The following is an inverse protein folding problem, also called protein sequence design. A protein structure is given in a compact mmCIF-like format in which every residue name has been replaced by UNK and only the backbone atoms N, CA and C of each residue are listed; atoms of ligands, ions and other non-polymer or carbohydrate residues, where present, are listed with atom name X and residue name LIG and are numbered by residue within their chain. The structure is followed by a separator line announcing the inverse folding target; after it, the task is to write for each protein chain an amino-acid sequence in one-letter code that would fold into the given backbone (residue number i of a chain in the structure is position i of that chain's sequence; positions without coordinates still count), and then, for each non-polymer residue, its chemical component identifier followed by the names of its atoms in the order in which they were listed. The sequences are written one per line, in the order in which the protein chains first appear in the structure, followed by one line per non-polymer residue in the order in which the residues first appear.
data_IF_627753361151
#
_entry.id   IF_627753361151
#
_cell.length_a   1.000
_cell.length_b   1.000
_cell.length_c   1.000
_cell.angle_alpha   90.00
_cell.angle_beta   90.00
_cell.angle_gamma   90.00
#
_symmetry.space_group_name_H-M   'P 1'
#
loop_
_entity.id
_entity.type
_entity.pdbx_description
1 polymer ?
#
# COMPACT_ATOMS: atom_id res chain seq x y z
N UNK A 1 12.15 -12.27 -16.34
CA UNK A 1 12.48 -11.22 -15.28
C UNK A 1 11.62 -11.42 -14.11
N UNK A 2 10.13 -10.70 -13.91
CA UNK A 2 9.47 -10.80 -12.63
C UNK A 2 9.15 -12.10 -12.88
N UNK A 3 8.54 -13.06 -13.54
CA UNK A 3 8.23 -14.73 -13.13
C UNK A 3 9.41 -14.95 -12.22
N UNK A 4 10.60 -15.26 -12.31
CA UNK A 4 12.05 -15.89 -11.99
C UNK A 4 12.24 -14.84 -10.84
N UNK A 5 11.63 -13.39 -10.47
CA UNK A 5 11.91 -12.95 -8.71
C UNK A 5 10.90 -13.61 -7.79
N UNK A 6 9.44 -13.45 -9.41
CA UNK A 6 8.32 -14.05 -7.88
C UNK A 6 8.38 -15.89 -7.24
N UNK A 7 9.31 -16.50 -8.31
CA UNK A 7 8.70 -17.39 -7.85
C UNK A 7 10.13 -17.77 -6.81
N UNK A 8 11.28 -17.32 -6.81
CA UNK A 8 12.35 -17.06 -5.80
C UNK A 8 11.93 -16.50 -4.38
N UNK A 9 10.89 -15.19 -4.35
CA UNK A 9 10.49 -14.98 -3.67
C UNK A 9 8.93 -15.66 -2.81
N UNK A 10 8.20 -16.49 -2.89
CA UNK A 10 7.73 -17.44 -3.21
C UNK A 10 7.89 -18.66 -2.33
N UNK A 11 9.30 -19.14 -2.77
CA UNK A 11 9.76 -20.15 -1.88
C UNK A 11 10.66 -19.67 -0.59
N UNK A 12 10.81 -18.41 -0.53
CA UNK A 12 11.09 -17.61 0.79
C UNK A 12 10.36 -17.22 1.29
N UNK A 13 8.42 -17.52 1.35
CA UNK A 13 7.78 -17.05 2.24
C UNK A 13 7.49 -15.33 1.89
N UNK A 14 7.54 -15.26 0.54
CA UNK A 14 7.56 -13.45 0.17
C UNK A 14 8.55 -12.49 0.87
N UNK A 15 9.17 -13.26 1.55
CA UNK A 15 10.67 -12.37 2.57
C UNK A 15 11.37 -11.42 1.68
N UNK A 16 11.36 -10.68 1.70
CA UNK A 16 13.04 -9.57 0.69
C UNK A 16 14.04 -10.01 1.26
N UNK A 17 14.69 -10.73 -0.09
CA UNK A 17 16.02 -11.47 0.28
C UNK A 17 17.19 -10.68 -0.68
N UNK A 18 16.86 -9.92 -0.93
CA UNK A 18 18.62 -8.35 -1.58
C UNK A 18 18.40 -9.26 -2.66
N UNK A 19 19.24 -8.86 -3.64
CA UNK A 19 19.89 -9.41 -4.77
C UNK A 19 20.64 -10.12 -4.25
N UNK A 20 20.70 -11.25 -4.83
CA UNK A 20 21.99 -12.48 -4.97
C UNK A 20 22.07 -13.12 -5.85
N UNK A 21 23.27 -13.09 -6.70
CA UNK A 21 23.84 -13.32 -7.59
C UNK A 21 24.12 -14.80 -7.49
N UNK A 22 24.37 -15.54 -6.40
CA UNK A 22 24.49 -17.21 -6.33
C UNK A 22 23.39 -17.65 -6.68
N UNK A 23 22.25 -17.05 -6.43
CA UNK A 23 20.65 -17.49 -6.95
C UNK A 23 20.66 -17.71 -8.89
N UNK A 24 20.42 -18.45 -9.15
CA UNK A 24 20.49 -18.82 -10.78
C UNK A 24 19.82 -18.04 -11.14
N UNK A 25 17.88 -17.95 -10.13
CA UNK A 25 16.92 -16.87 -10.55
C UNK A 25 16.92 -15.47 -10.75
N UNK A 26 18.18 -14.67 -9.90
CA UNK A 26 18.30 -13.57 -9.30
C UNK A 26 19.12 -13.25 -10.75
N UNK A 27 20.69 -14.26 -11.06
CA UNK A 27 20.94 -14.07 -11.98
C UNK A 27 19.95 -13.99 -13.68
N UNK A 28 19.70 -14.73 -13.86
CA UNK A 28 18.49 -14.80 -14.88
C UNK A 28 17.62 -13.56 -14.97
N UNK A 29 16.77 -13.13 -13.98
CA UNK A 29 16.46 -11.99 -13.99
C UNK A 29 17.35 -10.85 -14.51
N UNK A 30 18.11 -10.62 -13.86
CA UNK A 30 19.70 -9.65 -14.18
C UNK A 30 19.95 -9.73 -15.69
N UNK A 31 20.05 -10.67 -16.40
CA UNK A 31 20.25 -10.80 -17.50
C UNK A 31 18.71 -10.13 -18.64
N UNK A 32 17.61 -10.83 -18.27
CA UNK A 32 16.43 -10.16 -18.79
C UNK A 32 16.22 -8.80 -18.77
N UNK A 33 16.77 -8.34 -17.53
CA UNK A 33 16.37 -6.87 -17.42
C UNK A 33 17.28 -5.89 -18.43
N UNK A 34 18.48 -6.56 -18.44
CA UNK A 34 19.98 -5.91 -19.18
C UNK A 34 19.34 -5.91 -20.80
N UNK A 35 18.66 -7.36 -21.27
CA UNK A 35 18.33 -7.71 -22.47
C UNK A 35 16.90 -6.91 -22.95
N UNK A 36 15.52 -6.57 -21.96
CA UNK A 36 15.27 -5.59 -22.01
C UNK A 36 15.32 -3.89 -21.88
N UNK A 37 16.19 -3.54 -21.63
CA UNK A 37 16.80 -2.18 -21.59
C UNK A 37 17.61 -1.93 -23.26
N UNK A 38 18.51 -3.00 -23.57
CA UNK A 38 19.09 -3.11 -24.76
C UNK A 38 18.26 -2.87 -26.12
N UNK A 39 16.88 -3.59 -26.11
CA UNK A 39 15.37 -3.80 -26.62
C UNK A 39 14.73 -2.13 -27.17
N UNK A 40 14.56 -1.71 -25.98
CA UNK A 40 13.79 -0.39 -25.36
C UNK A 40 15.07 0.47 -26.45
N UNK A 41 16.33 0.66 -26.00
CA UNK A 41 16.74 1.56 -26.57
C UNK A 41 16.82 1.55 -28.15
N UNK A 42 17.09 0.48 -28.36
CA UNK A 42 16.98 -0.06 -29.84
C UNK A 42 15.57 0.29 -30.53
N UNK A 43 14.16 0.06 -29.89
CA UNK A 43 12.97 0.72 -30.01
C UNK A 43 12.72 2.02 -30.23
N UNK A 44 13.03 2.64 -29.26
CA UNK A 44 13.21 4.46 -29.16
C UNK A 44 13.53 4.97 -30.34
N UNK A 45 15.01 4.34 -31.29
CA UNK A 45 15.37 4.68 -32.56
C UNK A 45 14.71 4.48 -33.46
N UNK A 46 13.64 3.79 -33.30
CA UNK A 46 12.32 3.57 -34.79
C UNK A 46 11.42 4.36 -35.14
N UNK A 47 10.98 5.07 -33.78
CA UNK A 47 9.81 6.13 -33.93
C UNK A 47 8.53 5.37 -34.22
N UNK A 48 8.60 4.03 -32.89
CA UNK A 48 7.25 2.89 -33.00
C UNK A 48 6.46 3.66 -31.85
N UNK A 49 5.61 3.87 -33.06
CA UNK A 49 4.00 4.24 -31.81
C UNK A 49 3.49 3.81 -30.69
N UNK A 50 3.80 2.65 -30.15
CA UNK A 50 3.80 2.00 -29.42
C UNK A 50 5.03 2.23 -28.32
N UNK A 51 5.99 2.60 -28.14
CA UNK A 51 7.04 2.94 -27.54
C UNK A 51 6.94 3.27 -26.00
N UNK A 52 6.19 4.44 -25.91
CA UNK A 52 5.50 4.63 -24.66
C UNK A 52 4.88 3.40 -23.90
N UNK A 53 3.83 3.19 -24.34
CA UNK A 53 3.41 1.73 -23.71
C UNK A 53 4.10 0.65 -23.60
N UNK A 54 5.17 0.08 -24.10
CA UNK A 54 6.06 -0.83 -24.16
C UNK A 54 7.04 -0.09 -22.98
N UNK A 55 7.19 0.78 -23.34
CA UNK A 55 8.03 1.50 -22.18
C UNK A 55 7.41 1.61 -20.47
N UNK A 56 6.30 2.02 -20.71
CA UNK A 56 5.85 1.74 -19.18
C UNK A 56 5.42 0.40 -18.93
N UNK A 57 4.97 -0.18 -19.28
CA UNK A 57 5.07 -1.78 -19.56
C UNK A 57 6.39 -2.34 -18.52
N UNK A 58 7.60 -1.92 -19.04
CA UNK A 58 8.70 -2.02 -19.14
C UNK A 58 9.16 -1.55 -17.52
N UNK A 59 8.78 -0.04 -17.49
CA UNK A 59 8.49 0.38 -15.88
C UNK A 59 8.41 -0.23 -15.02
N UNK A 60 6.83 -0.82 -15.60
CA UNK A 60 5.77 -1.57 -14.37
C UNK A 60 6.13 -2.50 -13.56
N UNK A 61 7.12 -3.81 -15.04
CA UNK A 61 7.65 -4.62 -14.72
C UNK A 61 8.93 -4.82 -13.54
N UNK A 62 9.85 -3.59 -14.04
CA UNK A 62 11.01 -3.33 -13.11
C UNK A 62 10.53 -3.35 -11.68
N UNK A 63 9.38 -2.11 -11.39
CA UNK A 63 9.15 -1.51 -10.25
C UNK A 63 8.80 -2.83 -9.06
N UNK A 64 7.70 -3.92 -10.20
CA UNK A 64 8.06 -5.39 -9.74
C UNK A 64 8.69 -6.06 -9.10
N UNK A 65 9.44 -6.04 -9.73
CA UNK A 65 10.28 -6.60 -9.95
C UNK A 65 11.51 -6.74 -8.70
N UNK A 66 12.13 -5.38 -8.72
CA UNK A 66 12.72 -4.57 -7.58
C UNK A 66 12.41 -4.20 -6.18
N UNK A 67 10.64 -4.13 -6.27
CA UNK A 67 9.86 -4.41 -4.84
C UNK A 67 9.89 -6.24 -4.65
N UNK A 68 10.18 -6.93 -5.24
CA UNK A 68 10.16 -8.57 -4.56
C UNK A 68 11.67 -8.33 -4.35
N UNK A 69 12.99 -7.97 -4.69
CA UNK A 69 14.14 -7.54 -4.58
C UNK A 69 14.82 -7.11 -3.42
N UNK A 70 13.68 -6.52 -2.51
CA UNK A 70 13.47 -5.14 -1.94
C UNK A 70 14.25 -4.20 -2.17
N UNK A 71 14.57 -3.55 -3.21
CA UNK A 71 15.28 -2.69 -3.84
C UNK A 71 14.29 -1.66 -3.80
N UNK A 72 13.73 -0.95 -2.87
CA UNK A 72 12.62 0.21 -3.09
C UNK A 72 13.14 1.51 -3.81
N UNK A 73 14.27 1.89 -3.74
CA UNK A 73 14.61 3.10 -4.09
C UNK A 73 15.08 2.73 -5.87
N UNK A 74 15.43 1.76 -6.02
CA UNK A 74 15.63 1.68 -8.00
C UNK A 74 14.02 1.32 -7.92
N UNK A 75 13.06 0.37 -7.27
CA UNK A 75 11.45 0.78 -7.89
C UNK A 75 10.88 1.73 -7.97
N UNK A 76 11.30 2.28 -6.64
CA UNK A 76 10.86 3.91 -6.85
C UNK A 76 11.40 4.57 -8.15
N UNK A 77 12.42 4.63 -8.75
CA UNK A 77 13.07 5.32 -9.76
C UNK A 77 12.44 4.80 -10.90
N UNK A 78 11.98 3.63 -10.90
CA UNK A 78 11.40 2.78 -12.06
C UNK A 78 9.86 3.51 -12.14
N UNK A 79 8.70 3.78 -11.10
CA UNK A 79 7.81 4.18 -10.96
C UNK A 79 7.72 5.78 -11.52
N UNK A 80 8.76 6.49 -11.04
CA UNK A 80 8.86 8.21 -11.38
C UNK A 80 8.93 8.26 -12.84
N UNK A 81 9.66 7.27 -13.41
CA UNK A 81 10.20 7.50 -14.81
C UNK A 81 9.00 7.14 -15.61
N UNK A 82 8.24 6.05 -15.36
CA UNK A 82 7.17 5.53 -16.12
C UNK A 82 5.50 6.93 -15.41
N UNK A 83 5.93 7.41 -14.50
CA UNK A 83 4.91 8.45 -13.97
C UNK A 83 5.09 10.24 -15.04
N UNK A 84 6.68 10.05 -15.44
CA UNK A 84 6.79 11.00 -16.13
C UNK A 84 6.39 10.98 -17.47
N UNK A 85 6.14 9.86 -18.14
CA UNK A 85 6.39 9.41 -19.02
C UNK A 85 4.63 9.97 -19.22
N UNK A 86 3.80 9.12 -18.69
CA UNK A 86 2.41 9.54 -17.90
C UNK A 86 1.97 11.04 -18.56
N UNK A 87 2.79 11.83 -17.51
CA UNK A 87 2.54 13.41 -17.61
C UNK A 87 2.71 14.06 -18.56
N UNK A 88 3.70 13.63 -19.09
CA UNK A 88 4.04 13.92 -21.23
C UNK A 88 3.17 13.44 -21.92
N UNK A 89 2.46 12.37 -21.92
CA UNK A 89 1.48 11.97 -22.61
C UNK A 89 0.02 12.89 -22.43
N UNK A 90 -0.57 13.11 -21.17
CA UNK A 90 -1.77 13.71 -20.80
C UNK A 90 -1.59 15.23 -20.94
N UNK A 91 -0.04 15.48 -21.18
CA UNK A 91 0.16 17.27 -21.97
C UNK A 91 -0.67 17.44 -23.67
N UNK A 92 -0.92 16.02 -24.00
CA UNK A 92 -1.33 16.10 -25.62
C UNK A 92 -2.43 14.58 -25.55
N UNK A 93 -3.67 15.79 -25.28
CA UNK A 93 -4.94 14.14 -24.82
C UNK A 93 -4.98 13.03 -26.03
N UNK A 94 -4.45 13.34 -27.02
CA UNK A 94 -4.48 11.95 -28.09
C UNK A 94 -3.67 11.07 -27.33
N UNK A 95 -2.28 11.49 -27.50
CA UNK A 95 -1.19 10.38 -26.36
C UNK A 95 -1.64 9.66 -25.85
N UNK A 96 -2.45 10.17 -24.67
CA UNK A 96 -2.91 9.81 -23.66
C UNK A 96 -3.76 8.62 -23.62
N UNK A 97 -4.91 8.74 -24.22
CA UNK A 97 -6.09 7.77 -25.31
C UNK A 97 -5.46 6.49 -25.83
N UNK A 98 -4.35 6.90 -26.51
CA UNK A 98 -3.25 5.64 -26.92
C UNK A 98 -2.73 4.57 -25.90
N UNK A 99 -2.67 4.91 -24.85
CA UNK A 99 -2.17 3.92 -23.64
C UNK A 99 -3.34 3.41 -23.02
N UNK A 100 -3.17 1.90 -22.63
CA UNK A 100 -4.22 0.95 -22.09
C UNK A 100 -4.92 2.31 -20.71
N UNK A 101 -5.83 2.15 -20.50
CA UNK A 101 -6.44 2.41 -19.69
C UNK A 101 -5.91 1.91 -18.28
N UNK A 102 -6.16 0.53 -18.21
CA UNK A 102 -5.56 -0.38 -17.30
C UNK A 102 -4.13 -0.27 -16.58
N UNK A 103 -3.29 0.27 -17.51
CA UNK A 103 -1.71 0.62 -17.10
C UNK A 103 -1.70 1.78 -16.58
N UNK A 104 -2.67 3.00 -17.19
CA UNK A 104 -2.74 4.01 -16.17
C UNK A 104 -3.00 3.81 -14.76
N UNK A 105 -4.33 3.19 -14.34
CA UNK A 105 -4.65 3.09 -13.84
C UNK A 105 -3.28 2.56 -12.63
N UNK A 106 -3.12 1.65 -13.06
CA UNK A 106 -1.88 1.08 -12.44
C UNK A 106 -0.91 1.87 -11.40
N UNK A 107 -0.19 2.67 -12.63
CA UNK A 107 0.55 3.63 -12.27
C UNK A 107 -0.31 4.93 -11.27
N UNK A 108 -1.55 5.35 -11.28
CA UNK A 108 -1.92 5.99 -9.96
C UNK A 108 -2.09 5.02 -9.10
N UNK A 109 -2.63 4.35 -8.94
CA UNK A 109 -2.42 3.19 -7.71
C UNK A 109 -0.83 3.47 -7.04
N UNK A 110 0.44 3.23 -7.75
CA UNK A 110 1.36 2.59 -6.97
C UNK A 110 2.02 4.08 -6.58
N UNK A 111 1.67 5.16 -7.77
CA UNK A 111 1.59 6.68 -7.05
C UNK A 111 1.37 7.08 -5.47
N UNK A 112 0.10 6.69 -5.77
CA UNK A 112 -0.25 6.80 -4.35
C UNK A 112 0.42 6.17 -3.35
N UNK A 113 0.24 5.05 -3.24
CA UNK A 113 0.90 4.36 -2.29
C UNK A 113 2.04 4.86 -2.19
N UNK A 114 3.23 5.25 -3.10
CA UNK A 114 4.30 5.66 -3.17
C UNK A 114 4.95 7.57 -2.17
N UNK A 115 3.36 7.76 -1.73
CA UNK A 115 3.72 8.76 -0.32
C UNK A 115 3.73 8.26 0.54
N UNK A 116 3.95 6.76 1.18
CA UNK A 116 3.96 6.10 2.35
C UNK A 116 6.10 5.93 2.10
N UNK A 117 6.46 5.72 0.74
CA UNK A 117 7.62 5.44 1.14
C UNK A 117 8.47 6.25 -0.14
N UNK A 118 8.23 7.40 -0.04
CA UNK A 118 9.34 8.27 -1.21
C UNK A 118 9.39 9.52 0.26
N UNK A 119 10.12 10.46 -0.54
CA UNK A 119 10.78 11.82 0.29
C UNK A 119 9.47 12.72 -0.78
N UNK A 120 9.47 12.68 -1.70
CA UNK A 120 8.45 13.60 -2.54
C UNK A 120 6.94 12.05 -2.58
N UNK A 121 6.22 13.04 -2.21
CA UNK A 121 5.03 12.43 -2.35
C UNK A 121 4.38 12.19 -3.81
N UNK A 122 3.10 12.26 -3.81
CA UNK A 122 2.54 11.53 -5.52
C UNK A 122 2.86 12.55 -6.12
N UNK A 123 3.58 12.24 -7.57
CA UNK A 123 4.12 12.64 -8.47
C UNK A 123 3.11 12.95 -9.78
N UNK A 124 2.23 12.17 -10.01
CA UNK A 124 0.91 12.41 -10.63
C UNK A 124 0.27 13.22 -10.46
N UNK A 125 0.31 14.49 -11.94
CA UNK A 125 -0.60 15.44 -11.70
C UNK A 125 -1.42 15.41 -12.62
N UNK A 126 -2.44 13.88 -13.15
CA UNK A 126 -2.57 13.96 -13.93
C UNK A 126 -4.24 14.67 -13.76
N UNK A 127 -4.23 15.38 -14.26
CA UNK A 127 -5.76 16.41 -14.23
C UNK A 127 -5.97 17.50 -13.63
N UNK A 128 -5.03 18.29 -12.92
CA UNK A 128 -5.59 19.37 -12.10
C UNK A 128 -6.44 19.83 -13.46
N UNK A 129 -7.11 19.62 -13.74
CA UNK A 129 -8.38 20.14 -14.75
C UNK A 129 -9.83 20.28 -13.11
N UNK A 130 -10.08 21.08 -12.42
CA UNK A 130 -10.41 21.40 -11.45
C UNK A 130 -9.67 20.31 -10.66
N UNK A 131 -9.41 21.03 -9.33
CA UNK A 131 -10.53 21.68 -8.54
C UNK A 131 -11.63 20.90 -8.65
N UNK A 132 -11.98 20.01 -8.55
CA UNK A 132 -12.93 18.85 -8.37
C UNK A 132 -13.33 19.17 -6.74
N UNK A 133 -13.69 20.41 -6.25
CA UNK A 133 -14.39 20.25 -5.00
C UNK A 133 -15.24 18.61 -5.03
N UNK A 134 -15.02 17.95 -3.77
CA UNK A 134 -15.49 16.71 -3.83
C UNK A 134 -17.49 17.15 -4.03
N UNK A 135 -17.58 16.53 -5.33
CA UNK A 135 -19.08 16.65 -5.54
C UNK A 135 -19.86 16.52 -4.88
N UNK A 136 -20.44 16.47 -3.54
CA UNK A 136 -21.16 15.98 -2.77
C UNK A 136 -22.51 16.25 -3.33
N UNK A 137 -22.89 16.35 -4.66
CA UNK A 137 -23.81 15.48 -5.13
C UNK A 137 -24.91 14.65 -4.29
N UNK A 138 -25.79 14.90 -4.10
CA UNK A 138 -26.47 14.21 -3.46
C UNK A 138 -27.17 12.97 -4.55
N UNK A 139 -27.22 12.86 -5.47
CA UNK A 139 -27.31 12.40 -6.61
C UNK A 139 -25.93 11.37 -7.87
N UNK A 140 -25.07 11.00 -6.95
CA UNK A 140 -24.55 10.02 -7.48
C UNK A 140 -25.10 8.63 -7.57
N UNK A 141 -25.30 8.00 -8.39
CA UNK A 141 -25.99 6.68 -8.90
C UNK A 141 -24.91 5.34 -8.29
N UNK A 142 -25.23 4.59 -7.56
CA UNK A 142 -24.56 3.31 -7.34
C UNK A 142 -23.99 2.92 -8.91
N UNK A 143 -22.42 2.06 -7.98
CA UNK A 143 -21.87 1.46 -8.66
C UNK A 143 -22.33 0.58 -9.67
N UNK A 144 -22.47 0.48 -11.01
CA UNK A 144 -22.80 -0.41 -11.91
C UNK A 144 -22.36 -1.63 -12.46
N UNK A 145 -20.73 -2.17 -11.84
CA UNK A 145 -20.58 -2.82 -11.41
C UNK A 145 -18.80 -2.76 -10.85
N UNK A 146 -18.37 -4.26 -9.91
CA UNK A 146 -17.35 -3.68 -9.65
C UNK A 146 -15.80 -3.28 -9.97
N UNK A 147 -16.04 -3.06 -11.37
CA UNK A 147 -14.84 -2.08 -11.88
C UNK A 147 -14.99 -0.58 -11.17
N UNK A 148 -16.46 -0.47 -11.95
CA UNK A 148 -16.51 1.12 -10.80
C UNK A 148 -16.67 1.15 -10.21
N UNK A 149 -17.03 0.40 -9.21
CA UNK A 149 -16.73 0.52 -7.48
C UNK A 149 -15.41 0.52 -7.16
N UNK A 150 -14.81 0.10 -8.06
CA UNK A 150 -12.73 -0.08 -7.73
C UNK A 150 -12.14 1.05 -7.68
N UNK A 151 -12.57 1.54 -8.71
CA UNK A 151 -12.68 2.99 -9.85
C UNK A 151 -12.60 4.47 -8.59
N UNK A 152 -14.10 4.06 -8.09
CA UNK A 152 -14.26 5.45 -6.94
C UNK A 152 -13.66 5.09 -5.83
N UNK A 153 -13.19 3.51 -5.14
CA UNK A 153 -12.09 3.44 -3.91
C UNK A 153 -11.14 4.46 -4.60
N UNK A 154 -10.29 3.86 -5.92
CA UNK A 154 -8.88 4.16 -6.19
C UNK A 154 -9.12 6.12 -6.05
N UNK A 155 -10.11 6.43 -6.27
CA UNK A 155 -10.21 8.24 -6.45
C UNK A 155 -10.30 8.82 -5.10
N UNK A 156 -10.66 7.71 -4.03
CA UNK A 156 -10.64 8.29 -2.35
C UNK A 156 -9.89 7.90 -2.02
N UNK A 157 -8.41 6.78 -2.19
CA UNK A 157 -7.31 6.18 -1.88
C UNK A 157 -6.52 7.57 -2.45
N UNK A 158 -6.76 7.89 -3.67
CA UNK A 158 -5.27 9.17 -3.98
C UNK A 158 -5.49 10.35 -3.44
N UNK A 159 -6.20 10.48 -2.77
CA UNK A 159 -6.21 11.72 -1.86
C UNK A 159 -6.23 11.25 0.05
N UNK A 160 -6.60 10.18 0.24
CA UNK A 160 -6.37 9.89 1.28
C UNK A 160 -5.16 9.16 1.95
N UNK A 161 -4.28 8.62 0.91
CA UNK A 161 -3.25 7.67 1.57
C UNK A 161 -2.23 8.92 1.94
N UNK A 162 -1.83 10.06 0.77
CA UNK A 162 -1.21 10.96 0.73
C UNK A 162 -1.58 11.85 2.22
N UNK A 163 -2.17 12.21 2.77
CA UNK A 163 -3.03 12.20 3.71
C UNK A 163 -2.51 12.26 5.21
N UNK A 164 -2.79 10.78 4.94
CA UNK A 164 -2.29 9.86 6.17
C UNK A 164 -0.71 9.75 6.09
N UNK A 165 0.07 9.50 4.80
CA UNK A 165 1.60 9.95 4.65
C UNK A 165 2.04 11.13 5.74
N UNK A 166 1.60 12.16 5.43
CA UNK A 166 1.81 13.53 5.83
C UNK A 166 1.36 13.62 7.51
N UNK A 167 0.19 13.24 7.94
CA UNK A 167 0.10 13.28 8.97
C UNK A 167 0.75 11.94 10.04
N UNK A 168 1.34 10.94 9.55
CA UNK A 168 2.26 10.13 9.98
C UNK A 168 3.91 10.78 9.73
N UNK A 169 3.96 11.74 9.50
CA UNK A 169 5.17 11.77 9.39
C UNK A 169 5.25 13.27 10.38
N UNK A 170 4.37 13.65 10.39
CA UNK A 170 4.52 14.97 11.55
C UNK A 170 4.22 14.78 12.97
N UNK A 171 5.47 15.42 13.68
CA UNK A 171 4.87 15.62 15.41
C UNK A 171 3.70 15.98 16.01
N UNK A 172 3.28 16.22 17.37
CA UNK A 172 2.43 16.47 17.51
C UNK A 172 2.24 18.00 17.60
N UNK A 173 3.76 18.73 17.85
CA UNK A 173 3.80 20.08 17.71
C UNK A 173 3.01 20.62 16.11
N UNK A 174 3.66 20.15 15.60
CA UNK A 174 3.44 20.32 13.81
C UNK A 174 1.56 20.25 13.19
N UNK A 175 1.24 19.25 14.04
CA UNK A 175 -0.33 18.68 13.43
C UNK A 175 -0.83 19.91 14.54
N UNK A 176 -0.30 20.27 15.67
CA UNK A 176 -1.34 21.53 16.08
C UNK A 176 -1.20 22.53 15.45
N UNK A 177 0.15 23.05 14.81
CA UNK A 177 0.24 24.14 14.22
C UNK A 177 -0.35 24.12 13.08
N UNK A 178 -0.68 23.14 12.25
CA UNK A 178 -1.77 23.03 10.80
C UNK A 178 -2.98 22.45 11.12
N UNK A 179 -3.74 22.64 12.83
CA UNK A 179 -4.51 21.73 12.98
C UNK A 179 -6.07 22.09 12.17
N UNK A 180 -6.00 23.52 12.24
CA UNK A 180 -7.13 23.88 11.69
C UNK A 180 -7.56 23.52 10.29
N UNK A 181 -6.34 24.01 9.02
CA UNK A 181 -6.34 23.02 7.81
C UNK A 181 -6.80 21.41 7.49
N UNK A 182 -5.81 20.90 8.36
CA UNK A 182 -5.69 19.40 8.76
C UNK A 182 -6.59 18.68 9.18
N UNK A 183 -7.45 19.63 9.82
CA UNK A 183 -9.14 18.98 10.02
C UNK A 183 -10.00 19.17 9.25
N UNK A 184 -10.07 19.73 8.51
CA UNK A 184 -10.93 20.25 7.51
C UNK A 184 -10.43 19.38 6.23
N UNK A 185 -9.55 19.25 5.82
CA UNK A 185 -9.42 17.49 4.79
C UNK A 185 -9.88 16.78 5.44
N UNK A 186 -9.40 16.36 7.01
CA UNK A 186 -9.86 14.99 7.83
C UNK A 186 -10.97 14.72 7.55
N UNK A 187 -11.94 16.43 7.94
CA UNK A 187 -13.15 15.46 7.94
C UNK A 187 -14.21 15.81 6.30
N UNK A 188 -13.70 16.35 5.52
CA UNK A 188 -13.88 16.05 3.96
C UNK A 188 -13.69 14.32 3.50
N UNK A 189 -12.46 14.00 3.82
CA UNK A 189 -12.05 12.85 3.47
C UNK A 189 -12.91 11.31 4.06
N UNK A 190 -13.61 11.90 5.47
CA UNK A 190 -14.31 11.19 5.98
C UNK A 190 -15.92 10.96 5.57
N UNK A 191 -15.93 12.37 5.12
CA UNK A 191 -17.69 12.00 4.72
C UNK A 191 -17.73 11.42 3.12
N UNK A 192 -16.62 11.68 2.29
CA UNK A 192 -16.55 11.25 1.15
C UNK A 192 -16.26 9.60 1.35
N UNK A 193 -15.34 9.34 2.13
CA UNK A 193 -15.44 7.68 2.35
C UNK A 193 -16.62 6.92 2.93
N UNK A 194 -17.13 7.53 3.86
CA UNK A 194 -18.55 7.02 4.64
C UNK A 194 -19.63 7.25 3.20
N UNK A 195 -19.77 8.05 2.44
CA UNK A 195 -20.60 8.28 1.51
C UNK A 195 -20.28 6.97 0.46
N UNK A 196 -19.13 6.92 0.00
CA UNK A 196 -18.64 5.93 -0.89
C UNK A 196 -18.83 4.54 -0.73
N UNK A 197 -18.68 4.25 1.11
CA UNK A 197 -18.87 2.57 1.58
C UNK A 197 -20.50 2.60 1.65
N UNK A 198 -21.57 4.01 1.97
CA UNK A 198 -22.75 3.03 2.12
C UNK A 198 -23.56 2.94 0.50
N UNK A 199 -22.69 3.37 -0.95
CA UNK A 199 -22.87 3.34 -1.75
C UNK A 199 -22.61 1.82 -2.53
N UNK A 200 -21.46 0.88 -1.79
CA UNK A 200 -21.21 -0.21 -1.87
C UNK A 200 -21.82 -0.71 -1.23
N UNK A 201 -22.14 -0.63 -0.09
CA UNK A 201 -23.57 -1.61 0.77
C UNK A 201 -24.76 -1.49 0.03
N UNK A 202 -25.09 -0.39 -0.26
CA UNK A 202 -26.39 -0.55 -1.20
C UNK A 202 -25.66 -1.49 -2.58
N UNK A 203 -25.38 -1.47 -3.02
CA UNK A 203 -24.73 -1.82 -4.45
C UNK A 203 -24.70 -3.87 -3.88
N UNK A 204 -23.74 -4.07 -3.15
CA UNK A 204 -23.69 -5.31 -2.69
C UNK A 204 -25.17 -6.21 -2.45
N UNK A 205 -26.03 -4.87 -1.25
CA UNK A 205 -27.30 -5.88 -0.88
C UNK A 205 -28.25 -5.77 -2.59
N UNK A 206 -27.77 -5.22 -3.61
CA UNK A 206 -28.54 -5.62 -4.39
C UNK A 206 -27.87 -6.41 -5.27
N UNK A 207 -26.61 -6.75 -5.37
CA UNK A 207 -26.09 -7.41 -6.59
C UNK A 207 -24.94 -8.50 -6.11
N UNK A 208 -24.73 -8.57 -4.67
CA UNK A 208 -23.60 -9.78 -4.52
C UNK A 208 -23.96 -11.00 -4.81
N UNK A 209 -25.29 -11.31 -4.55
CA UNK A 209 -25.65 -12.78 -4.56
C UNK A 209 -25.42 -13.38 -6.29
N UNK A 210 -25.98 -12.42 -7.41
CA UNK A 210 -25.21 -12.48 -8.80
C UNK A 210 -23.67 -12.15 -9.06
N UNK A 211 -22.82 -11.68 -7.96
CA UNK A 211 -21.66 -11.61 -8.72
C UNK A 211 -20.70 -13.02 -8.87
N UNK A 212 -19.82 -13.15 -9.58
CA UNK A 212 -19.21 -14.53 -10.05
C UNK A 212 -17.85 -14.23 -8.39
N UNK A 213 -17.50 -15.75 -7.89
CA UNK A 213 -16.50 -15.49 -6.77
C UNK A 213 -15.59 -14.45 -7.17
N UNK A 214 -15.09 -14.17 -7.92
CA UNK A 214 -14.02 -13.17 -8.25
C UNK A 214 -14.26 -11.88 -7.73
N UNK A 215 -15.28 -11.89 -8.68
CA UNK A 215 -16.27 -10.28 -8.14
C UNK A 215 -16.57 -9.91 -6.91
N UNK A 216 -17.12 -11.16 -5.92
CA UNK A 216 -17.45 -11.46 -4.92
C UNK A 216 -16.29 -10.73 -3.75
N UNK A 217 -14.98 -11.37 -4.19
CA UNK A 217 -13.97 -11.51 -3.31
C UNK A 217 -13.55 -9.56 -4.13
N UNK A 218 -13.91 -9.35 -4.66
CA UNK A 218 -13.23 -8.03 -4.88
C UNK A 218 -13.72 -6.95 -4.51
N UNK A 219 -15.48 -6.97 -3.97
CA UNK A 219 -16.58 -6.47 -3.38
C UNK A 219 -15.71 -6.60 -2.34
N UNK A 220 -15.30 -7.24 -1.72
CA UNK A 220 -15.07 -7.59 0.06
C UNK A 220 -13.37 -6.86 0.23
N UNK A 221 -12.74 -7.48 -0.59
CA UNK A 221 -11.74 -6.13 -0.45
C UNK A 221 -12.02 -4.48 -0.41
N UNK A 222 -12.78 -4.49 -1.19
CA UNK A 222 -13.47 -2.55 -1.60
C UNK A 222 -14.20 -1.80 -0.14
N UNK A 223 -14.33 -3.40 0.36
CA UNK A 223 -15.55 -3.24 1.10
C UNK A 223 -14.40 -2.87 2.75
N UNK A 224 -13.33 -3.66 2.76
CA UNK A 224 -12.19 -3.77 3.76
C UNK A 224 -11.38 -2.57 3.87
N UNK A 225 -11.26 -1.97 2.50
CA UNK A 225 -10.48 -0.90 2.43
C UNK A 225 -11.21 0.52 2.77
N UNK A 226 -12.47 0.35 2.83
CA UNK A 226 -13.09 1.72 3.06
C UNK A 226 -13.54 1.60 4.94
N UNK A 227 -13.17 0.31 5.34
CA UNK A 227 -13.72 0.19 6.67
C UNK A 227 -11.71 0.43 7.57
N UNK A 228 -10.90 0.03 6.97
CA UNK A 228 -9.54 0.67 7.18
C UNK A 228 -9.19 1.88 6.91
N UNK A 229 -9.33 2.78 5.78
CA UNK A 229 -9.32 3.76 5.78
C UNK A 229 -9.98 5.14 6.80
N UNK A 230 -10.93 4.92 6.42
CA UNK A 230 -12.11 5.46 7.74
C UNK A 230 -11.62 5.57 9.12
N UNK A 231 -11.20 4.57 9.83
CA UNK A 231 -10.52 4.01 10.57
C UNK A 231 -9.47 5.10 10.60
N UNK A 232 -8.41 4.73 9.86
CA UNK A 232 -7.09 5.25 9.46
C UNK A 232 -7.00 7.07 9.86
N UNK A 233 -7.66 7.39 8.96
CA UNK A 233 -8.47 8.93 8.91
C UNK A 233 -8.81 9.63 10.05
N UNK A 234 -9.76 8.72 11.00
CA UNK A 234 -10.16 8.95 11.93
C UNK A 234 -9.34 8.96 13.10
N UNK A 235 -8.08 8.46 13.30
CA UNK A 235 -7.75 8.07 14.21
C UNK A 235 -5.93 8.77 13.84
N UNK A 236 -5.34 9.52 12.43
CA UNK A 236 -4.64 9.86 11.82
C UNK A 236 -3.70 11.56 12.93
N UNK A 237 -4.21 11.42 13.54
CA UNK A 237 -3.69 13.18 14.32
C UNK A 237 -2.99 12.52 15.92
N UNK A 238 -3.28 10.74 16.30
CA UNK A 238 -3.28 10.39 17.23
C UNK A 238 -1.24 9.83 17.01
N UNK A 239 -0.85 10.87 17.57
CA UNK A 239 0.63 10.40 17.96
C UNK A 239 1.20 9.59 19.19
N UNK A 240 0.18 9.22 19.57
CA UNK A 240 0.55 8.55 20.79
C UNK A 240 -1.06 7.37 20.80
N UNK A 241 -1.09 6.81 22.00
CA UNK A 241 -2.35 5.54 22.50
C UNK A 241 -3.03 5.91 21.96
N UNK A 242 -4.00 5.26 21.29
CA UNK A 242 -5.54 5.51 21.31
C UNK A 242 -6.38 5.71 22.04
N UNK A 243 -7.18 6.38 22.29
CA UNK A 243 -8.46 6.02 23.02
C UNK A 243 -9.18 4.64 23.08
N UNK A 244 -8.90 4.08 23.84
CA UNK A 244 -9.55 2.46 24.47
C UNK A 244 -11.75 2.39 23.64
N UNK A 245 -11.98 3.89 23.93
CA UNK A 245 -13.22 3.37 23.25
C UNK A 245 -13.23 2.77 21.80
N UNK A 246 -12.03 3.32 21.14
CA UNK A 246 -12.28 2.60 19.78
C UNK A 246 -11.81 1.08 19.25
N UNK A 247 -11.30 0.73 20.10
CA UNK A 247 -11.15 -0.69 20.43
C UNK A 247 -12.25 -1.72 19.75
N UNK A 248 -13.61 -1.75 19.63
CA UNK A 248 -14.27 -2.50 19.24
C UNK A 248 -14.45 -1.99 17.46
N UNK A 249 -14.30 -0.64 17.15
CA UNK A 249 -13.70 -0.46 15.57
C UNK A 249 -12.43 -1.17 14.84
N UNK A 250 -11.55 -1.44 15.96
CA UNK A 250 -10.12 -2.01 15.38
C UNK A 250 -10.45 -3.74 15.54
N UNK A 251 -11.32 -4.39 16.31
CA UNK A 251 -12.11 -5.96 16.53
C UNK A 251 -12.82 -6.39 15.53
N UNK A 252 -13.56 -5.03 14.76
CA UNK A 252 -14.43 -5.12 13.89
C UNK A 252 -13.72 -5.11 12.42
N UNK A 253 -12.73 -4.62 12.38
CA UNK A 253 -11.87 -4.37 11.50
C UNK A 253 -10.94 -5.70 11.19
N UNK A 254 -10.07 -6.10 11.91
CA UNK A 254 -9.65 -7.22 11.69
C UNK A 254 -10.17 -8.46 11.82
N UNK A 255 -11.45 -8.46 12.07
CA UNK A 255 -12.62 -9.63 12.17
C UNK A 255 -12.74 -9.48 11.19
N UNK A 256 -13.29 -8.87 9.92
CA UNK A 256 -13.65 -8.78 8.80
C UNK A 256 -12.35 -9.32 7.87
N UNK A 257 -11.11 -8.76 8.34
CA UNK A 257 -10.11 -9.42 7.49
C UNK A 257 -10.02 -10.88 7.77
N UNK A 258 -9.98 -11.36 8.55
CA UNK A 258 -9.80 -12.65 9.14
C UNK A 258 -11.16 -13.41 8.64
N UNK A 259 -12.54 -13.01 8.24
CA UNK A 259 -13.18 -13.49 7.41
C UNK A 259 -13.01 -14.17 6.16
N UNK A 260 -12.68 -12.56 5.57
CA UNK A 260 -11.94 -12.90 3.89
C UNK A 260 -11.10 -13.51 3.89
N UNK A 261 -9.90 -13.87 5.11
CA UNK A 261 -8.62 -14.74 4.74
C UNK A 261 -9.20 -16.06 4.73
N UNK A 262 -10.05 -16.73 5.54
CA UNK A 262 -10.70 -17.75 5.66
C UNK A 262 -11.52 -17.67 4.45
N UNK A 263 -12.25 -17.05 4.27
CA UNK A 263 -12.82 -17.44 2.65
C UNK A 263 -12.31 -17.65 1.57
N UNK A 264 -11.84 -16.93 1.54
CA UNK A 264 -10.81 -17.16 0.45
C UNK A 264 -9.08 -17.52 0.75
N UNK A 265 -9.16 -19.02 1.03
CA UNK A 265 -7.56 -19.07 1.46
C UNK A 265 -6.38 -19.52 0.08
N UNK A 266 -7.22 -19.57 -0.98
CA UNK A 266 -6.18 -19.07 -2.19
C UNK A 266 -5.77 -17.78 -2.89
N UNK A 267 -5.21 -17.31 -3.24
CA UNK A 267 -4.31 -15.92 -3.38
C UNK A 267 -3.30 -16.15 -4.34
N UNK A 268 -2.92 -14.90 -5.28
CA UNK A 268 -1.63 -14.58 -5.79
C UNK A 268 -1.07 -14.25 -4.52
N UNK A 269 0.07 -14.48 -4.56
CA UNK A 269 1.45 -13.76 -3.68
C UNK A 269 2.29 -12.73 -3.88
N UNK A 270 1.32 -12.34 -5.26
CA UNK A 270 1.41 -10.75 -5.46
C UNK A 270 0.29 -10.17 -6.11
N UNK A 271 -0.43 -8.49 -6.03
CA UNK A 271 -1.31 -7.99 -6.66
C UNK A 271 -0.43 -6.27 -6.72
N UNK A 272 -0.75 -5.96 -7.83
CA UNK A 272 -0.64 -4.31 -8.10
C UNK A 272 -1.83 -3.37 -7.16
N UNK A 273 -2.75 -3.84 -6.81
CA UNK A 273 -3.85 -3.59 -5.98
C UNK A 273 -3.25 -3.77 -4.68
N UNK A 274 -4.13 -2.35 -3.93
CA UNK A 274 -4.26 -2.52 -2.29
C UNK A 274 -4.67 -3.75 -1.67
N UNK A 275 -4.41 -4.86 -1.47
CA UNK A 275 -5.52 -5.85 -1.08
C UNK A 275 -5.94 -6.11 0.66
N UNK A 276 -5.17 -6.41 1.63
CA UNK A 276 -5.93 -6.90 2.79
C UNK A 276 -4.73 -6.35 4.09
N UNK A 277 -2.96 -5.98 3.19
CA UNK A 277 -2.12 -5.98 4.08
C UNK A 277 -2.05 -4.74 4.94
N UNK A 278 -3.05 -3.21 4.17
CA UNK A 278 -2.94 -1.91 5.07
C UNK A 278 -3.64 -2.12 5.98
N UNK A 279 -5.07 -2.91 5.97
CA UNK A 279 -5.86 -2.82 7.10
C UNK A 279 -5.63 -3.74 8.31
N UNK A 280 -4.89 -4.98 7.94
CA UNK A 280 -4.55 -5.32 9.15
C UNK A 280 -3.14 -4.57 9.93
N UNK A 281 -2.43 -4.03 8.97
CA UNK A 281 -1.32 -3.19 9.48
C UNK A 281 -1.71 -2.00 10.47
N UNK A 282 -2.95 -1.51 10.02
CA UNK A 282 -3.35 -0.35 11.15
C UNK A 282 -4.37 -0.96 12.16
N UNK A 283 -4.57 -2.06 12.07
CA UNK A 283 -4.91 -2.91 13.47
C UNK A 283 -3.52 -3.01 14.53
N UNK A 284 -2.44 -3.88 13.02
CA UNK A 284 -1.59 -4.48 14.36
C UNK A 284 -0.19 -3.43 15.02
N UNK A 285 -0.76 -1.78 14.09
CA UNK A 285 0.08 -0.59 14.83
C UNK A 285 0.02 -0.40 15.56
N UNK A 286 -1.68 0.03 15.73
CA UNK A 286 -1.93 1.20 16.55
C UNK A 286 -3.61 0.77 17.42
N UNK A 287 -4.26 0.11 17.30
CA UNK A 287 -5.07 -0.74 18.23
C UNK A 287 -4.82 -0.96 19.66
N UNK A 288 -5.24 -0.25 20.36
CA UNK A 288 -5.31 -0.10 21.96
C UNK A 288 -4.82 -1.50 22.61
N UNK A 289 -5.72 -2.47 22.65
CA UNK A 289 -5.46 -3.29 22.66
C UNK A 289 -4.27 -4.68 21.95
N UNK A 290 -3.16 -4.90 23.13
CA UNK A 290 -2.05 -5.26 22.81
C UNK A 290 -2.28 -7.08 22.20
N UNK A 291 -2.80 -7.84 22.75
CA UNK A 291 -3.52 -8.98 22.26
C UNK A 291 -4.15 -8.98 20.80
N UNK A 292 -4.79 -7.57 20.70
CA UNK A 292 -5.66 -7.55 19.30
C UNK A 292 -4.28 -7.32 18.33
N UNK A 293 -3.71 -6.35 18.78
CA UNK A 293 -2.25 -6.10 17.69
C UNK A 293 -2.01 -7.60 17.55
N UNK A 294 -1.65 -8.14 18.55
CA UNK A 294 -0.29 -9.85 18.25
C UNK A 294 -1.59 -10.47 17.01
N UNK A 295 -2.41 -10.32 17.30
CA UNK A 295 -3.75 -11.33 16.73
C UNK A 295 -3.52 -11.06 15.03
N UNK A 296 -3.50 -9.39 15.04
CA UNK A 296 -3.18 -8.90 13.79
C UNK A 296 -1.82 -8.98 13.07
N UNK A 297 -1.00 -9.19 13.78
CA UNK A 297 0.74 -9.26 13.16
C UNK A 297 0.59 -11.14 12.83
N UNK A 298 0.10 -11.58 13.70
CA UNK A 298 0.00 -13.05 13.30
C UNK A 298 -1.04 -13.58 11.48
N UNK A 299 -1.96 -12.44 11.66
CA UNK A 299 -3.08 -12.56 10.65
C UNK A 299 -1.32 -12.13 9.05
N UNK A 300 -1.08 -11.07 9.42
CA UNK A 300 0.13 -10.76 8.37
C UNK A 300 0.89 -11.86 7.98
N UNK A 301 1.47 -12.49 9.11
CA UNK A 301 2.65 -13.45 8.98
C UNK A 301 1.58 -15.00 8.18
N UNK A 302 0.47 -15.06 8.88
CA UNK A 302 0.04 -16.28 7.85
C UNK A 302 -0.55 -15.74 6.16
N UNK A 303 0.07 -14.29 5.85
CA UNK A 303 -0.30 -13.93 4.87
C UNK A 303 0.71 -13.72 4.17
N UNK A 304 1.76 -13.96 3.58
CA UNK A 304 3.15 -13.51 3.02
C UNK A 304 2.23 -13.36 1.74
N UNK A 305 2.44 -12.30 1.17
CA UNK A 305 2.14 -11.23 0.36
C UNK A 305 2.91 -10.18 0.01
N UNK A 306 2.71 -9.85 -1.25
CA UNK A 306 2.93 -8.32 -1.69
C UNK A 306 1.92 -7.59 -2.46
N UNK A 307 1.57 -6.32 -1.95
CA UNK A 307 0.34 -5.57 -2.62
C UNK A 307 1.25 -4.33 -2.94
N UNK A 308 1.24 -4.08 -4.46
CA UNK A 308 2.31 -2.93 -5.04
C UNK A 308 3.36 -2.64 -4.40
N UNK A 309 3.61 -1.89 -3.24
CA UNK A 309 5.12 -1.27 -2.53
C UNK A 309 4.84 -2.12 -1.29
N UNK A 310 3.84 -2.60 -0.74
CA UNK A 310 3.66 -3.16 0.43
C UNK A 310 3.94 -4.93 0.65
N UNK A 311 4.96 -4.63 1.37
CA UNK A 311 4.89 -6.19 1.77
C UNK A 311 4.53 -6.69 3.37
N UNK A 312 3.89 -7.88 3.19
CA UNK A 312 3.53 -8.39 4.80
C UNK A 312 4.30 -8.43 5.99
N UNK A 313 5.77 -9.14 5.35
CA UNK A 313 6.08 -8.94 5.76
C UNK A 313 6.83 -8.31 6.85
N UNK A 314 7.11 -6.96 5.92
CA UNK A 314 7.58 -6.16 6.30
C UNK A 314 6.49 -5.32 7.84
N UNK A 315 5.52 -5.30 7.15
CA UNK A 315 4.36 -4.41 7.57
C UNK A 315 4.36 -5.47 9.20
N UNK A 316 4.07 -7.06 8.98
CA UNK A 316 4.35 -7.63 10.43
C UNK A 316 5.84 -7.12 10.95
N UNK A 317 6.74 -7.28 10.61
CA UNK A 317 8.20 -6.60 11.47
C UNK A 317 8.20 -5.35 12.28
N UNK A 318 7.30 -4.36 11.07
CA UNK A 318 7.33 -3.15 11.34
C UNK A 318 6.17 -2.93 12.62
N UNK A 319 5.14 -3.62 12.66
CA UNK A 319 4.13 -3.59 13.57
C UNK A 319 4.42 -4.27 15.15
N UNK A 320 5.34 -5.20 14.93
CA UNK A 320 5.61 -6.32 16.19
C UNK A 320 7.34 -5.28 16.76
N UNK A 321 7.83 -4.59 16.21
CA UNK A 321 9.42 -3.99 16.75
C UNK A 321 8.39 -2.69 17.64
N UNK A 322 7.37 -1.81 17.18
CA UNK A 322 6.43 -1.00 17.61
C UNK A 322 5.83 -1.21 18.49
N UNK A 323 5.59 -2.50 18.71
CA UNK A 323 4.75 -3.30 19.97
C UNK A 323 5.68 -3.55 20.98
N UNK A 324 6.53 -4.04 20.58
CA UNK A 324 7.79 -4.80 21.67
C UNK A 324 8.18 -3.55 22.43
N UNK A 325 8.50 -2.41 21.08
CA UNK A 325 8.79 -0.96 22.35
C UNK A 325 7.98 -0.22 23.09
N UNK A 326 7.13 -0.11 22.62
CA UNK A 326 5.68 0.69 23.80
C UNK A 326 5.67 -0.53 24.81
N UNK A 327 5.72 -1.65 25.10
CA UNK A 327 5.64 -3.01 25.71
C UNK A 327 6.91 -2.48 27.34
N UNK A 328 8.32 -2.60 26.14
CA UNK A 328 9.20 -2.27 27.05
C UNK A 328 9.27 -0.77 27.86
N UNK A 329 8.32 -0.01 27.61
CA UNK A 329 8.27 1.07 28.06
C UNK A 329 6.97 1.27 28.97
N UNK A 330 6.51 0.53 28.81
CA UNK A 330 5.26 0.06 30.17
C UNK A 330 4.78 -0.86 30.47
N UNK A 331 5.22 -2.07 30.15
CA UNK A 331 4.95 -3.01 30.49
C UNK A 331 5.61 -4.30 30.87
N UNK A 332 7.08 -4.80 31.23
CA UNK A 332 7.84 -5.42 31.13
C UNK A 332 7.72 -7.25 30.86
N UNK A 333 6.28 -7.27 31.35
CA UNK A 333 6.05 -8.80 32.21
C UNK A 333 5.10 -9.30 30.60
N UNK A 334 4.56 -8.79 30.31
CA UNK A 334 4.06 -9.19 29.08
C UNK A 334 4.78 -9.69 27.71
N UNK A 335 6.11 -8.77 27.80
CA UNK A 335 7.16 -9.16 26.37
C UNK A 335 7.57 -9.88 26.21
N UNK A 336 7.81 -11.06 27.74
CA UNK A 336 8.58 -12.03 27.50
C UNK A 336 7.85 -13.34 26.93
N UNK A 337 6.60 -12.87 27.29
CA UNK A 337 5.21 -13.71 26.58
C UNK A 337 5.60 -13.82 25.37
N UNK A 338 5.55 -12.75 24.62
CA UNK A 338 5.39 -12.39 23.28
C UNK A 338 6.69 -12.26 22.17
N UNK A 339 7.97 -12.20 22.75
CA UNK A 339 8.79 -12.75 22.32
C UNK A 339 9.45 -13.99 22.05
N UNK A 340 9.13 -14.77 20.90
CA UNK A 340 10.09 -15.63 20.74
C UNK A 340 10.95 -15.41 19.43
N UNK A 341 11.43 -17.30 18.92
CA UNK A 341 12.93 -17.43 18.12
C UNK A 341 12.56 -16.27 16.58
N UNK A 342 10.95 -16.59 16.35
CA UNK A 342 10.20 -16.12 14.66
C UNK A 342 10.07 -14.65 15.25
N UNK A 343 10.04 -14.25 16.20
CA UNK A 343 9.54 -12.43 16.34
C UNK A 343 11.14 -12.02 16.42
N UNK A 344 12.36 -12.49 17.10
CA UNK A 344 13.84 -12.27 17.03
C UNK A 344 13.95 -12.23 15.14
N UNK A 345 13.81 -13.32 14.51
CA UNK A 345 13.76 -13.26 13.32
C UNK A 345 13.86 -12.20 12.60
N UNK A 346 11.96 -11.74 12.83
CA UNK A 346 11.12 -10.81 11.62
C UNK A 346 12.19 -9.27 12.48
N UNK A 347 12.11 -9.30 13.43
CA UNK A 347 12.67 -7.86 13.85
C UNK A 347 14.44 -7.52 13.15
N UNK A 348 15.14 -9.15 12.72
CA UNK A 348 16.65 -8.98 12.29
C UNK A 348 15.95 -8.67 11.08
N UNK A 349 15.03 -9.71 9.99
CA UNK A 349 14.67 -9.28 8.83
C UNK A 349 14.44 -7.75 8.32
N UNK A 350 13.79 -6.98 8.94
CA UNK A 350 13.32 -5.51 9.16
C UNK A 350 14.17 -4.78 9.22
N UNK A 351 15.59 -4.88 10.05
CA UNK A 351 16.40 -4.49 10.00
C UNK A 351 17.53 -4.38 9.13
N UNK A 352 17.66 -5.78 8.32
CA UNK A 352 18.50 -6.31 7.42
C UNK A 352 18.04 -5.30 6.04
N UNK A 353 16.44 -5.51 5.96
CA UNK A 353 15.82 -4.88 4.86
C UNK A 353 16.08 -3.03 4.95
N UNK A 354 16.16 -2.12 6.16
CA UNK A 354 16.07 -1.18 6.36
C UNK A 354 17.45 -0.75 5.74
N UNK A 355 18.14 -1.07 6.56
CA UNK A 355 19.95 -1.04 5.69
C UNK A 355 20.65 -1.25 4.44
N UNK A 356 19.54 -1.80 3.50
CA UNK A 356 19.89 -1.81 2.50
C UNK A 356 18.81 -0.77 1.23
N UNK A 357 17.52 -0.04 2.30
CA UNK A 357 17.20 0.91 1.73
C UNK A 357 17.44 2.50 2.19
N UNK A 358 18.52 3.27 1.12
CA UNK A 358 19.13 4.60 1.58
C UNK A 358 18.09 5.27 2.14
N UNK A 359 16.60 5.47 1.68
CA UNK A 359 15.57 6.54 2.14
C UNK A 359 14.27 5.45 3.14
N UNK A 360 14.90 4.81 3.57
CA UNK A 360 13.79 4.27 4.57
C UNK A 360 13.77 4.74 6.14
N UNK A 361 14.75 5.91 6.12
CA UNK A 361 14.18 6.41 7.20
C UNK A 361 13.09 7.82 6.88
N UNK A 362 12.87 7.99 5.74
CA UNK A 362 11.91 8.69 5.14
C UNK A 362 10.15 7.97 5.09
N UNK A 363 10.41 6.63 5.18
CA UNK A 363 8.91 6.23 5.09
C UNK A 363 8.31 6.41 6.25
N UNK A 364 6.83 6.88 6.11
CA UNK A 364 5.99 7.58 6.73
C UNK A 364 5.69 6.22 8.00
N UNK A 365 5.41 5.36 7.44
CA UNK A 365 5.43 4.19 8.77
C UNK A 365 6.60 4.09 9.50
N UNK A 366 7.87 4.65 9.21
CA UNK A 366 9.03 4.58 10.11
C UNK A 366 8.65 5.47 11.10
N UNK A 367 8.64 7.09 10.23
CA UNK A 367 8.42 7.81 11.15
C UNK A 367 7.48 7.87 12.45
N UNK A 368 6.49 7.41 11.72
CA UNK A 368 5.18 7.17 12.98
C UNK A 368 5.32 6.50 14.10
N UNK A 369 6.68 5.46 13.85
CA UNK A 369 6.80 3.98 14.32
C UNK A 369 7.83 4.82 15.63
N UNK A 370 8.49 5.73 15.06
CA UNK A 370 10.04 6.09 15.89
C UNK A 370 11.23 5.17 15.59
N UNK A 371 11.03 3.66 15.02
CA UNK A 371 12.02 3.14 15.39
C UNK A 371 13.40 2.93 14.94
N UNK A 372 13.61 4.19 14.39
CA UNK A 372 15.23 4.60 13.77
C UNK A 372 15.61 5.82 14.49
N UNK A 373 14.43 6.79 15.44
CA UNK A 373 15.10 7.83 16.02
C UNK A 373 16.06 7.32 17.44
N UNK A 374 16.05 5.98 17.98
CA UNK A 374 16.81 5.50 18.91
C UNK A 374 17.74 4.11 18.07
N UNK A 375 18.72 4.79 17.96
CA UNK A 375 19.95 4.42 17.89
C UNK A 375 20.23 4.02 19.24
N UNK A 376 20.81 2.99 19.69
CA UNK A 376 21.49 2.76 21.25
C UNK A 376 22.54 3.83 21.16
#
# INVERSE_FOLDING_TARGET
MLGAVQEDSEENDMRLAGVNLHRPRHRFALEQSARSFALLNKRHASHDPQFKEVTLVCCLLFTLSELLLGQYDTALQHLRSGLQILNEAATYMHCLSAIDQSLVEAFVRLDAQSSHFGKDGPLLHLNKAGEEKWSHSDTMSLPRNVQEARRELNHVLSKGIPFLSECWSLSSTEIKLHYNSMRLTQQSLLVSLTHHKQRLELFCEQSYAKLSPKEQRGVDIIGLHYLAQVLSIKTCFFNGPIPGYLTPEYVSLLSAHEALMAKFPERSTTTLDNGIIPGLYVVASKCPDYRIRLRAIKALQSWPHCEGLINSNIAASLAFESLKRELMQGNKDELSLIVGDNEVELVRFLFDTLSFTEHAAHWSMIKASRILHDEP
#
